data_IF_396329825173
#
_entry.id   IF_396329825173
#
_cell.length_a   1.000
_cell.length_b   1.000
_cell.length_c   1.000
_cell.angle_alpha   90.00
_cell.angle_beta   90.00
_cell.angle_gamma   90.00
#
_symmetry.space_group_name_H-M   'P 1'
#
loop_
_entity.id
_entity.type
_entity.pdbx_description
1 polymer ?
#
# COMPACT_ATOMS: atom_id res chain seq x y z
N UNK A 1 -26.03 -4.70 11.62
CA UNK A 1 -24.49 -5.31 12.08
C UNK A 1 -23.70 -4.61 10.59
N UNK A 2 -22.59 -3.33 11.25
CA UNK A 2 -22.25 -2.69 9.97
C UNK A 2 -21.05 -3.79 9.70
N UNK A 3 -21.03 -4.47 8.67
CA UNK A 3 -20.16 -5.80 8.07
C UNK A 3 -19.11 -4.87 7.96
N UNK A 4 -18.69 -3.92 7.15
CA UNK A 4 -17.55 -3.39 6.78
C UNK A 4 -16.67 -3.01 8.09
N UNK A 5 -17.34 -2.70 9.06
CA UNK A 5 -16.40 -1.91 10.41
C UNK A 5 -15.69 -3.36 11.13
N UNK A 6 -16.60 -5.15 11.29
CA UNK A 6 -15.73 -6.05 11.64
C UNK A 6 -15.17 -6.83 10.47
N UNK A 7 -14.87 -6.07 9.76
CA UNK A 7 -13.80 -6.20 8.09
C UNK A 7 -12.59 -5.37 8.52
N UNK A 8 -12.77 -4.01 9.19
CA UNK A 8 -11.62 -3.19 9.39
C UNK A 8 -11.13 -3.54 10.85
N UNK A 9 -11.53 -4.07 11.23
CA UNK A 9 -10.95 -5.11 12.97
C UNK A 9 -10.53 -6.17 12.67
N UNK A 10 -11.08 -6.81 11.48
CA UNK A 10 -10.45 -8.18 11.02
C UNK A 10 -9.16 -7.63 10.34
N UNK A 11 -8.67 -6.69 9.74
CA UNK A 11 -7.66 -6.66 9.20
C UNK A 11 -6.82 -5.77 10.24
N UNK A 12 -6.98 -5.47 10.58
CA UNK A 12 -6.23 -4.20 11.65
C UNK A 12 -5.46 -5.93 12.63
N UNK A 13 -6.38 -6.40 13.19
CA UNK A 13 -5.93 -7.80 14.10
C UNK A 13 -5.41 -8.57 13.35
N UNK A 14 -5.51 -8.99 11.96
CA UNK A 14 -4.68 -9.77 11.45
C UNK A 14 -3.03 -8.88 11.10
N UNK A 15 -3.39 -7.97 11.04
CA UNK A 15 -2.06 -6.85 10.70
C UNK A 15 -0.72 -6.86 11.92
N UNK A 16 -1.76 -6.59 12.82
CA UNK A 16 -0.86 -6.76 14.25
C UNK A 16 -0.55 -7.99 14.71
N UNK A 17 -0.67 -9.10 13.85
CA UNK A 17 -0.43 -10.51 14.17
C UNK A 17 0.71 -11.39 13.46
N UNK A 18 0.72 -10.68 12.16
CA UNK A 18 1.55 -11.06 11.43
C UNK A 18 3.21 -10.11 12.08
N UNK A 19 4.57 -11.04 11.48
CA UNK A 19 5.37 -10.37 11.99
C UNK A 19 6.15 -9.54 10.88
N UNK A 20 7.09 -8.84 11.77
CA UNK A 20 7.75 -7.20 10.76
C UNK A 20 7.48 -7.05 9.50
N UNK A 21 8.16 -8.27 9.04
CA UNK A 21 8.64 -8.84 7.38
C UNK A 21 7.12 -8.67 6.59
N UNK A 22 6.54 -9.69 7.42
CA UNK A 22 5.35 -9.58 6.22
C UNK A 22 4.56 -8.36 6.41
N UNK A 23 4.24 -7.27 7.84
CA UNK A 23 4.04 -6.36 7.30
C UNK A 23 5.00 -5.31 6.58
N UNK A 24 5.98 -5.55 6.47
CA UNK A 24 6.52 -4.76 5.74
C UNK A 24 6.09 -5.09 3.78
N UNK A 25 5.80 -6.28 3.88
CA UNK A 25 5.14 -6.67 2.17
C UNK A 25 3.82 -6.36 2.33
N UNK A 26 3.46 -6.53 3.00
CA UNK A 26 1.47 -6.07 3.18
C UNK A 26 1.60 -4.36 2.98
N UNK A 27 1.91 -3.72 3.73
CA UNK A 27 1.85 -2.46 3.51
C UNK A 27 3.01 -1.80 1.98
N UNK A 28 3.60 -2.40 1.39
CA UNK A 28 4.48 -2.23 0.06
C UNK A 28 3.36 -2.72 -0.51
N UNK A 29 2.59 -3.66 -0.54
CA UNK A 29 1.78 -3.92 -1.31
C UNK A 29 0.63 -3.49 -1.56
N UNK A 30 -0.03 -2.64 -0.41
CA UNK A 30 -1.31 -1.51 -0.80
C UNK A 30 -0.42 -0.09 -1.60
N UNK A 31 0.27 0.19 -0.84
CA UNK A 31 0.96 1.68 -1.32
C UNK A 31 1.29 1.16 -2.81
N UNK A 32 1.72 0.34 -3.32
CA UNK A 32 2.13 0.05 -4.54
C UNK A 32 0.69 -0.22 -5.82
N UNK A 33 -0.32 -0.35 -4.74
CA UNK A 33 -1.79 -0.61 -5.50
C UNK A 33 -2.04 0.88 -5.86
N UNK A 34 -1.95 2.37 -4.87
CA UNK A 34 -2.76 3.53 -4.67
C UNK A 34 -1.33 4.10 -6.07
N UNK A 35 -0.09 4.06 -5.42
CA UNK A 35 0.80 4.23 -6.88
C UNK A 35 0.46 4.23 -8.30
N UNK A 36 0.11 2.89 -8.27
CA UNK A 36 -0.10 2.23 -9.98
C UNK A 36 -1.76 2.99 -10.13
N UNK A 37 -2.42 3.14 -9.13
CA UNK A 37 -4.13 4.27 -9.60
C UNK A 37 -3.65 5.62 -9.59
N UNK A 38 -2.62 6.35 -9.12
CA UNK A 38 -2.33 7.69 -8.93
C UNK A 38 -1.84 7.73 -10.75
N UNK A 39 -0.81 6.80 -11.08
CA UNK A 39 0.12 7.08 -11.88
C UNK A 39 -1.02 6.31 -13.22
N UNK A 40 -2.06 6.28 -13.38
CA UNK A 40 -3.13 6.33 -14.33
C UNK A 40 -3.84 7.15 -14.44
N UNK A 41 -3.82 8.18 -13.69
CA UNK A 41 -4.92 9.66 -14.02
C UNK A 41 -4.17 10.46 -14.69
N UNK A 42 -5.32 11.10 -15.59
CA UNK A 42 -4.60 12.09 -16.38
C UNK A 42 -3.43 13.20 -15.77
N UNK A 43 -2.50 13.23 -16.87
CA UNK A 43 -1.69 14.46 -15.92
C UNK A 43 -1.68 15.53 -15.16
N UNK A 44 -2.51 16.44 -15.98
CA UNK A 44 -2.78 17.20 -14.63
C UNK A 44 -3.46 16.99 -13.67
N UNK A 45 -3.77 15.93 -13.00
CA UNK A 45 -4.62 15.68 -11.96
C UNK A 45 -3.25 15.04 -11.13
N UNK A 46 -1.99 14.21 -11.69
CA UNK A 46 -1.05 13.43 -11.41
C UNK A 46 -0.04 14.76 -10.28
N UNK A 47 0.33 14.37 -9.14
CA UNK A 47 1.26 14.63 -8.19
C UNK A 47 2.60 14.55 -8.42
N UNK A 48 3.49 15.38 -8.84
CA UNK A 48 4.98 15.58 -8.97
C UNK A 48 5.62 15.18 -8.17
N UNK A 49 4.64 15.29 -6.67
CA UNK A 49 5.96 14.56 -5.36
C UNK A 49 5.44 13.07 -5.20
N UNK A 50 4.23 12.62 -5.54
CA UNK A 50 3.62 11.32 -5.09
C UNK A 50 4.42 10.48 -6.31
N UNK A 51 4.40 11.13 -7.89
CA UNK A 51 5.65 10.32 -8.98
C UNK A 51 6.74 10.04 -8.27
N UNK A 52 7.41 11.19 -7.95
CA UNK A 52 8.62 11.42 -7.39
C UNK A 52 8.88 10.09 -6.12
N UNK A 53 8.14 9.64 -5.67
CA UNK A 53 8.34 8.55 -4.69
C UNK A 53 8.46 7.01 -5.21
N UNK A 54 8.15 6.71 -6.47
CA UNK A 54 8.16 6.30 -7.14
C UNK A 54 9.46 5.19 -7.20
N UNK A 55 10.67 5.77 -7.04
CA UNK A 55 12.04 4.80 -6.69
C UNK A 55 12.43 4.52 -5.33
N UNK A 56 11.66 5.01 -4.03
CA UNK A 56 11.45 4.70 -2.72
C UNK A 56 10.90 3.63 -2.89
N UNK A 57 9.29 3.38 -3.76
CA UNK A 57 8.34 2.44 -3.34
C UNK A 57 9.18 0.91 -4.32
N UNK A 58 9.47 1.82 -5.03
CA UNK A 58 11.00 0.23 -5.72
C UNK A 58 11.74 -0.67 -4.48
N UNK A 59 12.66 0.77 -4.15
CA UNK A 59 13.22 -0.07 -2.58
C UNK A 59 12.45 -0.61 -1.74
N UNK A 60 11.40 -0.38 -1.69
CA UNK A 60 10.81 -1.23 -0.20
C UNK A 60 10.40 -2.61 -0.72
N UNK A 61 10.08 -2.35 -1.93
CA UNK A 61 9.91 -3.60 -2.40
C UNK A 61 11.27 -4.38 -2.47
N UNK A 62 12.11 -4.15 -3.11
CA UNK A 62 13.35 -4.75 -3.00
C UNK A 62 13.65 -5.56 -1.84
N UNK A 63 13.62 -4.34 -0.60
CA UNK A 63 13.34 -4.50 1.37
C UNK A 63 12.85 -5.49 1.35
N UNK A 64 11.53 -5.58 1.04
CA UNK A 64 10.53 -6.65 2.28
C UNK A 64 11.18 -7.84 1.50
N UNK A 65 11.60 -8.08 0.28
CA UNK A 65 11.68 -9.54 -0.67
C UNK A 65 12.70 -9.75 -0.53
N UNK A 66 14.01 -9.48 0.38
CA UNK A 66 15.04 -9.87 0.95
C UNK A 66 16.31 -9.51 0.15
N UNK A 67 16.23 -8.17 -0.51
CA UNK A 67 17.54 -7.56 -0.54
C UNK A 67 17.78 -6.72 0.23
N UNK A 68 18.89 -6.79 1.06
CA UNK A 68 19.24 -6.04 2.43
C UNK A 68 20.04 -4.54 1.85
N UNK A 69 20.73 -4.68 0.62
CA UNK A 69 21.31 -3.42 0.21
C UNK A 69 20.87 -2.22 0.35
N UNK A 70 19.48 -2.69 -0.53
CA UNK A 70 18.60 -1.33 -0.59
C UNK A 70 18.36 -0.44 0.77
N UNK A 71 18.37 -1.15 2.05
CA UNK A 71 18.39 -0.29 2.80
C UNK A 71 19.00 1.24 2.98
N UNK A 72 20.05 1.33 3.18
CA UNK A 72 20.66 2.96 2.49
C UNK A 72 19.97 4.00 1.75
N UNK A 73 19.27 3.20 0.48
CA UNK A 73 18.48 3.71 -0.02
C UNK A 73 17.11 4.30 0.20
N UNK A 74 16.15 3.33 1.07
CA UNK A 74 15.06 3.35 1.88
C UNK A 74 15.07 4.42 2.55
N UNK A 75 16.44 4.41 3.49
CA UNK A 75 16.75 5.37 4.31
C UNK A 75 16.67 6.65 4.26
N UNK A 76 17.57 6.91 2.85
CA UNK A 76 17.91 8.32 2.02
C UNK A 76 16.23 9.11 1.61
N UNK A 77 15.71 8.10 0.82
CA UNK A 77 14.36 8.38 0.14
C UNK A 77 13.15 9.36 1.60
N UNK A 78 12.92 8.13 2.71
CA UNK A 78 12.75 8.58 3.80
C UNK A 78 13.23 10.09 4.56
N UNK A 79 14.35 9.83 4.68
CA UNK A 79 15.27 11.23 5.21
C UNK A 79 14.86 12.70 3.89
N UNK A 80 14.98 12.33 2.63
CA UNK A 80 14.90 13.41 2.00
C UNK A 80 13.50 14.05 1.74
N UNK A 81 12.65 13.35 2.42
CA UNK A 81 11.16 13.19 2.75
C UNK A 81 10.73 14.35 3.72
N UNK A 82 11.53 13.47 5.30
CA UNK A 82 11.41 14.40 6.32
C UNK A 82 12.59 15.66 6.57
N UNK A 83 12.88 16.06 5.20
CA UNK A 83 13.79 17.22 5.22
C UNK A 83 13.00 17.96 4.34
N UNK A 84 12.03 17.92 3.88
CA UNK A 84 11.52 18.44 2.22
C UNK A 84 10.62 19.32 2.84
N UNK A 85 9.78 20.35 2.06
CA UNK A 85 8.59 21.32 2.21
C UNK A 85 7.62 20.39 2.53
N UNK A 86 7.79 19.25 2.54
CA UNK A 86 6.29 18.72 2.16
C UNK A 86 6.23 17.68 3.66
N UNK A 87 7.13 17.88 4.88
CA UNK A 87 7.20 16.76 5.99
C UNK A 87 7.07 18.27 7.23
N UNK A 88 5.95 19.32 6.80
CA UNK A 88 6.00 20.30 7.98
C UNK A 88 4.44 19.81 9.24
N UNK A 89 4.72 20.30 10.58
CA UNK A 89 3.72 20.09 11.62
C UNK A 89 2.95 20.99 11.63
N UNK A 90 2.96 22.37 10.56
CA UNK A 90 2.97 23.56 10.97
C UNK A 90 1.17 23.17 9.78
N UNK A 91 0.26 22.95 10.61
CA UNK A 91 -0.65 23.15 10.32
C UNK A 91 -1.67 24.03 9.26
N UNK A 92 -1.56 23.96 8.02
CA UNK A 92 -3.12 24.65 7.06
C UNK A 92 -3.09 24.75 5.80
N UNK A 93 -1.95 24.79 5.34
CA UNK A 93 -1.76 25.43 3.91
C UNK A 93 -0.13 25.15 3.73
N UNK A 94 0.10 23.64 3.71
CA UNK A 94 1.45 23.73 2.94
C UNK A 94 0.57 21.94 1.75
N UNK A 95 1.63 21.84 0.79
CA UNK A 95 1.90 20.84 -0.52
C UNK A 95 0.62 19.93 0.26
N UNK A 96 -0.76 19.80 -0.75
CA UNK A 96 -1.45 18.85 -0.10
C UNK A 96 -0.80 17.77 -0.51
N UNK A 97 -0.09 17.26 -1.47
CA UNK A 97 0.52 16.37 -2.24
C UNK A 97 0.71 15.53 -1.17
N UNK A 98 1.51 15.69 0.14
CA UNK A 98 1.75 14.43 0.75
C UNK A 98 0.83 13.78 1.47
N UNK A 99 -0.32 14.35 1.28
CA UNK A 99 -1.73 13.64 2.19
C UNK A 99 -2.38 12.99 1.08
N UNK A 100 -1.78 12.83 -0.10
CA UNK A 100 -2.25 11.85 -1.58
C UNK A 100 -2.47 10.57 -1.03
N UNK A 101 -3.37 9.74 -0.86
CA UNK A 101 -2.91 8.67 -0.53
C UNK A 101 -1.63 7.34 -0.88
N UNK A 102 -1.81 7.56 -1.97
CA UNK A 102 -0.47 6.94 -2.35
C UNK A 102 0.86 7.43 -1.94
N UNK A 103 0.97 8.70 -1.63
CA UNK A 103 2.52 9.12 -1.02
C UNK A 103 2.02 8.79 0.33
N UNK A 104 1.23 9.24 1.31
CA UNK A 104 1.29 8.51 2.72
C UNK A 104 1.29 7.11 2.60
N UNK A 105 0.83 6.37 1.94
CA UNK A 105 1.16 4.71 1.98
C UNK A 105 2.60 4.44 1.87
N UNK A 106 2.81 5.04 0.41
CA UNK A 106 4.22 4.61 0.51
C UNK A 106 5.30 4.93 1.28
N UNK A 107 5.38 5.95 1.61
CA UNK A 107 5.88 6.93 3.04
C UNK A 107 5.69 5.63 4.11
N UNK A 108 4.08 5.23 4.55
CA UNK A 108 4.26 4.49 5.58
C UNK A 108 5.16 3.26 5.63
N UNK A 109 4.90 2.56 4.06
CA UNK A 109 5.77 1.10 4.04
C UNK A 109 6.73 1.50 4.12
N UNK A 110 7.83 2.54 4.14
CA UNK A 110 8.80 2.44 3.78
C UNK A 110 9.07 2.55 5.59
N UNK A 111 8.45 3.27 5.86
CA UNK A 111 8.32 3.37 7.94
C UNK A 111 7.90 1.84 8.61
N UNK A 112 7.54 1.37 7.51
CA UNK A 112 7.06 -0.52 8.01
C UNK A 112 8.19 -1.19 7.69
N UNK A 113 9.05 -1.06 6.67
CA UNK A 113 10.59 -1.00 6.38
C UNK A 113 11.50 -1.22 7.30
N UNK A 114 11.69 -0.14 7.85
CA UNK A 114 12.33 0.43 8.03
C UNK A 114 12.40 0.19 9.89
N UNK A 115 11.17 0.25 9.98
CA UNK A 115 10.81 0.22 11.74
C UNK A 115 10.43 -1.37 12.55
N UNK A 116 9.77 -1.94 11.64
CA UNK A 116 8.91 -3.07 11.73
C UNK A 116 7.52 -3.17 12.56
N UNK A 117 7.36 -1.48 12.58
CA UNK A 117 5.97 -1.04 13.69
C UNK A 117 4.93 -1.45 13.02
N UNK A 118 4.12 -1.82 13.38
CA UNK A 118 2.30 -2.24 13.34
C UNK A 118 1.68 -1.21 13.02
N UNK A 119 1.95 0.01 13.19
CA UNK A 119 1.22 1.20 13.40
C UNK A 119 1.22 1.59 12.00
N UNK A 120 2.54 1.38 11.31
CA UNK A 120 2.67 1.93 10.14
C UNK A 120 1.81 1.15 8.88
N UNK A 121 2.30 -0.44 9.26
CA UNK A 121 1.42 -1.17 8.04
C UNK A 121 0.06 -0.99 7.77
N UNK A 122 -0.97 -0.77 9.21
CA UNK A 122 -2.18 0.02 9.18
C UNK A 122 -2.20 0.91 8.66
N UNK A 123 -0.95 1.99 9.23
CA UNK A 123 -1.76 3.60 8.34
C UNK A 123 -2.06 3.25 6.88
N UNK A 124 -0.44 2.33 6.55
CA UNK A 124 -0.91 2.08 4.68
C UNK A 124 -2.37 1.73 4.44
N UNK A 125 -2.62 0.50 5.23
CA UNK A 125 -3.92 0.06 4.49
C UNK A 125 -4.92 1.08 4.75
N UNK A 126 -5.32 1.67 5.73
CA UNK A 126 -6.08 2.85 5.67
C UNK A 126 -6.05 4.28 4.91
N UNK A 127 -5.09 4.17 4.29
CA UNK A 127 -4.84 4.90 3.19
C UNK A 127 -5.62 4.42 2.13
N UNK A 128 -5.65 3.43 1.64
CA UNK A 128 -6.79 3.05 0.52
C UNK A 128 -8.44 2.74 0.63
N UNK A 129 -8.63 2.80 2.06
CA UNK A 129 -10.12 3.29 2.75
C UNK A 129 -10.13 4.60 2.33
N UNK A 130 -9.13 5.66 3.07
CA UNK A 130 -9.87 6.71 2.55
C UNK A 130 -9.46 7.55 1.72
N UNK A 131 -9.04 6.91 0.74
CA UNK A 131 -9.00 7.15 -1.31
C UNK A 131 -10.06 6.95 -1.57
N UNK A 132 -11.29 5.99 -1.28
CA UNK A 132 -12.19 5.19 -1.31
C UNK A 132 -13.52 6.19 -0.82
N UNK A 133 -13.13 6.99 0.26
CA UNK A 133 -14.02 7.85 1.34
C UNK A 133 -14.10 9.09 0.33
N UNK A 134 -13.06 10.01 -0.22
CA UNK A 134 -12.41 11.19 -1.14
C UNK A 134 -13.06 11.25 -2.28
N UNK A 135 -13.02 10.04 -2.93
CA UNK A 135 -13.68 9.72 -4.21
C UNK A 135 -15.21 10.05 -4.18
N UNK A 136 -16.08 9.10 -2.75
CA UNK A 136 -17.55 9.32 -2.87
C UNK A 136 -17.68 10.70 -2.68
N UNK A 137 -16.67 11.71 -1.68
CA UNK A 137 -17.15 12.78 -1.18
C UNK A 137 -17.18 13.77 -2.87
N UNK A 138 -15.89 13.49 -3.24
CA UNK A 138 -15.82 14.36 -4.55
C UNK A 138 -17.28 13.81 -5.93
N UNK A 139 -17.83 13.01 -5.99
CA UNK A 139 -18.84 12.35 -6.90
C UNK A 139 -20.00 12.79 -6.20
N UNK A 140 -20.21 12.82 -4.82
CA UNK A 140 -21.23 13.25 -4.18
C UNK A 140 -21.66 14.88 -4.87
N UNK A 141 -20.79 15.60 -5.06
CA UNK A 141 -20.88 17.27 -5.78
C UNK A 141 -20.77 17.07 -7.30
N UNK A 142 -20.91 16.04 -8.15
CA UNK A 142 -20.85 16.02 -9.65
C UNK A 142 -21.74 14.93 -9.88
N UNK A 143 -22.78 15.33 -10.31
CA UNK A 143 -24.39 14.35 -10.77
C UNK A 143 -24.62 13.37 -11.19
N UNK A 144 -25.97 13.47 -11.09
CA UNK A 144 -27.19 12.36 -10.52
C UNK A 144 -27.04 10.87 -11.51
N UNK A 145 -25.94 10.20 -11.13
CA UNK A 145 -25.55 8.89 -11.22
C UNK A 145 -26.10 8.20 -9.80
N UNK A 146 -25.85 6.50 -10.15
CA UNK A 146 -26.43 5.79 -8.74
C UNK A 146 -25.28 5.92 -8.09
N UNK A 147 -25.72 6.80 -6.95
CA UNK A 147 -23.77 6.75 -5.93
C UNK A 147 -23.27 5.17 -6.22
N UNK A 148 -22.09 5.34 -6.08
CA UNK A 148 -21.06 4.06 -6.12
C UNK A 148 -21.54 3.59 -4.53
N UNK A 149 -21.97 2.59 -4.28
CA UNK A 149 -22.29 1.42 -3.26
C UNK A 149 -20.85 1.55 -2.56
N UNK A 150 -20.81 2.90 -1.22
CA UNK A 150 -18.92 3.13 -1.18
C UNK A 150 -19.17 1.94 -0.07
N UNK A 151 -19.95 1.45 0.62
CA UNK A 151 -20.06 0.16 1.34
C UNK A 151 -19.67 -1.02 0.35
N UNK A 152 -19.90 -1.18 -0.42
CA UNK A 152 -19.48 -2.39 -1.43
C UNK A 152 -18.30 -2.06 -1.75
N UNK A 153 -17.69 -1.15 -2.55
CA UNK A 153 -16.07 -0.87 -2.73
C UNK A 153 -15.41 -0.90 -1.47
N UNK A 154 -15.87 -0.35 -0.37
CA UNK A 154 -14.82 -0.76 1.24
C UNK A 154 -14.47 -1.98 1.25
N UNK A 155 -15.98 -2.42 1.28
CA UNK A 155 -15.92 -4.36 1.48
C UNK A 155 -15.16 -5.07 0.73
N UNK A 156 -15.27 -4.57 -0.80
CA UNK A 156 -14.31 -5.11 -1.49
C UNK A 156 -12.66 -5.26 -1.19
N UNK A 157 -12.16 -4.06 -0.82
CA UNK A 157 -10.92 -3.51 -0.46
C UNK A 157 -10.84 -4.37 0.84
N UNK A 158 -11.42 -3.91 1.44
CA UNK A 158 -11.13 -5.30 2.99
C UNK A 158 -10.54 -6.38 2.90
N UNK A 159 -12.35 -7.16 2.00
CA UNK A 159 -11.97 -8.51 1.30
C UNK A 159 -10.23 -8.67 0.68
N UNK A 160 -9.92 -7.65 0.04
CA UNK A 160 -8.63 -7.79 -0.73
C UNK A 160 -7.70 -7.86 -0.04
N UNK A 161 -7.14 -6.68 0.50
CA UNK A 161 -6.70 -6.64 1.82
C UNK A 161 -6.41 -7.77 3.28
N UNK A 162 -7.81 -8.65 2.98
CA UNK A 162 -7.48 -9.89 3.89
C UNK A 162 -6.84 -11.12 2.91
N UNK A 163 -7.34 -11.29 1.85
CA UNK A 163 -6.24 -11.69 0.84
C UNK A 163 -4.73 -11.93 0.74
N UNK A 164 -4.84 -10.74 0.66
CA UNK A 164 -3.18 -10.36 0.16
C UNK A 164 -2.30 -10.92 1.61
N UNK A 165 -2.90 -10.61 2.85
CA UNK A 165 -2.79 -10.98 4.31
C UNK A 165 -2.51 -12.65 4.23
N UNK A 166 -3.20 -13.53 3.54
CA UNK A 166 -3.65 -14.96 3.31
C UNK A 166 -2.30 -15.09 2.83
N UNK A 167 -2.41 -14.99 1.22
CA UNK A 167 -1.26 -14.64 0.05
C UNK A 167 0.18 -14.50 0.95
N UNK A 168 0.43 -13.37 1.64
CA UNK A 168 1.71 -13.06 2.55
C UNK A 168 1.81 -14.34 3.39
N UNK A 169 0.76 -14.80 4.29
CA UNK A 169 1.01 -15.72 5.55
C UNK A 169 1.55 -17.05 4.59
N UNK A 170 1.23 -17.60 3.50
CA UNK A 170 1.34 -18.21 2.83
C UNK A 170 3.00 -18.72 2.61
N UNK A 171 3.71 -17.65 2.99
CA UNK A 171 5.15 -17.64 2.86
C UNK A 171 5.76 -17.13 3.94
N UNK A 172 5.21 -17.07 5.03
CA UNK A 172 5.65 -16.70 6.50
C UNK A 172 6.94 -17.31 6.67
N UNK A 173 7.38 -18.53 6.25
CA UNK A 173 8.70 -19.15 6.55
C UNK A 173 10.02 -18.41 5.96
N UNK A 174 9.42 -18.14 4.70
CA UNK A 174 10.57 -17.32 3.69
C UNK A 174 10.67 -15.99 4.04
N UNK A 175 9.91 -15.52 4.35
CA UNK A 175 9.75 -14.14 4.92
C UNK A 175 9.79 -14.20 6.72
N UNK A 176 10.38 -14.47 7.08
CA UNK A 176 10.90 -14.83 8.18
C UNK A 176 12.45 -13.86 8.69
N UNK A 177 13.06 -14.34 7.42
CA UNK A 177 14.67 -14.14 7.04
C UNK A 177 15.15 -12.99 6.01
N UNK A 178 14.07 -12.39 5.32
CA UNK A 178 13.99 -11.77 4.43
C UNK A 178 14.82 -10.03 4.56
N UNK A 179 14.58 -9.83 5.97
CA UNK A 179 15.30 -8.44 6.38
C UNK A 179 16.72 -8.96 6.21
N UNK A 180 17.30 -9.71 6.67
CA UNK A 180 18.39 -10.53 6.34
C UNK A 180 19.50 -10.77 5.36
N UNK A 181 18.62 -11.02 4.28
CA UNK A 181 18.88 -10.83 2.96
C UNK A 181 18.93 -12.34 2.66
N UNK A 182 18.18 -12.28 1.37
CA UNK A 182 17.76 -14.02 0.78
C UNK A 182 18.70 -14.49 -0.22
N UNK A 183 18.68 -15.27 -0.83
CA UNK A 183 19.39 -16.09 -1.71
C UNK A 183 18.37 -15.02 -2.92
N UNK A 184 19.22 -14.68 -3.82
CA UNK A 184 18.96 -13.93 -5.48
C UNK A 184 17.71 -14.93 -5.63
N UNK A 185 17.62 -15.99 -6.17
CA UNK A 185 16.29 -17.02 -6.50
C UNK A 185 15.17 -17.34 -5.63
N UNK A 186 15.35 -16.95 -4.10
CA UNK A 186 14.51 -17.21 -3.39
C UNK A 186 13.65 -15.31 -3.55
N UNK A 187 14.22 -14.36 -3.80
CA UNK A 187 13.98 -13.18 -3.88
C UNK A 187 13.32 -13.50 -5.30
N UNK A 188 13.86 -13.76 -6.22
CA UNK A 188 12.92 -13.75 -7.54
C UNK A 188 11.40 -14.12 -7.32
N UNK A 189 11.78 -15.61 -6.72
CA UNK A 189 10.23 -16.29 -6.66
C UNK A 189 9.40 -15.42 -5.80
N UNK A 190 9.43 -14.79 -4.80
CA UNK A 190 8.66 -13.91 -4.05
C UNK A 190 8.35 -12.83 -4.77
N UNK A 191 9.12 -12.23 -5.35
CA UNK A 191 8.68 -11.00 -6.25
C UNK A 191 7.70 -11.59 -7.14
N UNK A 192 7.56 -12.71 -8.08
CA UNK A 192 6.75 -13.37 -8.72
C UNK A 192 5.64 -13.76 -8.15
N UNK A 193 5.52 -14.25 -7.04
CA UNK A 193 4.65 -14.59 -5.99
C UNK A 193 3.93 -13.70 -5.41
N UNK A 194 4.61 -12.60 -4.64
CA UNK A 194 3.70 -11.78 -3.68
C UNK A 194 3.87 -10.22 -4.38
N UNK A 195 4.72 -9.55 -5.41
CA UNK A 195 4.68 -8.56 -5.62
C UNK A 195 3.97 -8.06 -6.60
N UNK A 196 3.82 -9.31 -8.12
CA UNK A 196 2.90 -9.26 -9.26
C UNK A 196 1.52 -9.07 -8.65
N UNK A 197 0.84 -10.32 -7.76
CA UNK A 197 -0.23 -10.37 -7.25
C UNK A 197 -0.97 -9.38 -6.17
N UNK A 198 0.13 -8.39 -5.40
CA UNK A 198 -0.24 -7.75 -4.33
C UNK A 198 -0.84 -6.70 -5.36
N UNK A 199 -0.15 -6.44 -6.83
CA UNK A 199 0.27 -5.26 -6.94
C UNK A 199 -0.58 -4.77 -8.22
N UNK A 200 -1.61 -5.75 -8.60
CA UNK A 200 -2.38 -5.94 -9.40
C UNK A 200 -3.40 -5.09 -9.38
N UNK A 201 -4.33 -4.32 -10.48
CA UNK A 201 -5.67 -3.58 -10.01
C UNK A 201 -6.19 -4.43 -10.42
N UNK A 202 -6.82 -5.35 -9.47
CA UNK A 202 -8.38 -5.45 -9.52
C UNK A 202 -9.59 -5.31 -9.11
N UNK A 203 -10.41 -4.15 -10.15
CA UNK A 203 -11.28 -3.64 -9.48
C UNK A 203 -12.51 -4.20 -8.76
N UNK A 204 -12.97 -3.43 -8.30
CA UNK A 204 -14.38 -4.36 -7.04
C UNK A 204 -15.47 -4.32 -8.94
N UNK A 205 -15.64 -5.63 -9.42
CA UNK A 205 -16.60 -6.11 -10.21
C UNK A 205 -15.46 -6.83 -11.45
N UNK A 206 -14.16 -6.91 -11.45
CA UNK A 206 -13.67 -7.40 -12.18
C UNK A 206 -13.78 -8.89 -11.76
N UNK A 207 -14.27 -9.88 -13.20
CA UNK A 207 -14.24 -11.34 -13.13
C UNK A 207 -13.06 -11.93 -12.58
N UNK A 208 -12.61 -12.87 -12.34
CA UNK A 208 -11.18 -13.59 -11.97
C UNK A 208 -10.74 -13.33 -13.51
N UNK A 209 -9.36 -13.53 -14.15
CA UNK A 209 -8.64 -13.64 -14.63
C UNK A 209 -8.97 -15.08 -15.11
N UNK A 210 -9.67 -15.87 -15.89
CA UNK A 210 -9.18 -17.19 -16.23
C UNK A 210 -7.98 -17.27 -16.38
N UNK A 211 -6.93 -18.04 -16.07
CA UNK A 211 -5.54 -18.05 -17.20
C UNK A 211 -6.25 -19.16 -17.81
N UNK A 212 -5.04 -19.07 -18.85
CA UNK A 212 -5.22 -20.02 -20.38
C UNK A 212 -5.13 -21.10 -20.26
N UNK A 213 -5.82 -22.12 -20.35
CA UNK A 213 -5.92 -23.55 -20.16
C UNK A 213 -4.53 -24.05 -21.38
#
# INVERSE_FOLDING_TARGET
MNTWRELIALVDARVEAASPSERGVFAAGVAERLMSWHEALPEDERADFTLGLRPLLNSVWEGVLGDSTVYTAVNRGLAEYMLSDYCHNDRLVGPEDAYEPAAAATLHAARAYLFGCTDFAVWASRRAIDDLHLEHLAGAVVDWGDPLDTDKALIDELERQLRDLDRITARSKELRHARFGLPVPASDRLQAELRTPLSARDRPGDPPCQSPR
#
